data_IF_374207233573
#
_entry.id   IF_374207233573
#
_cell.length_a   1.000
_cell.length_b   1.000
_cell.length_c   1.000
_cell.angle_alpha   90.00
_cell.angle_beta   90.00
_cell.angle_gamma   90.00
#
_symmetry.space_group_name_H-M   'P 1'
#
loop_
_entity.id
_entity.type
_entity.pdbx_description
1 polymer ?
#
# COMPACT_ATOMS: atom_id res chain seq x y z
N UNK A 1 7.26 24.56 15.25
CA UNK A 1 6.81 22.80 16.03
C UNK A 1 5.47 22.70 14.93
N UNK A 2 5.53 22.22 13.94
CA UNK A 2 4.51 21.61 12.98
C UNK A 2 4.00 20.07 13.47
N UNK A 3 2.96 20.69 13.99
CA UNK A 3 1.70 19.11 14.48
C UNK A 3 1.56 18.55 13.31
N UNK A 4 1.92 17.79 13.05
CA UNK A 4 1.49 16.14 11.79
C UNK A 4 0.02 15.88 11.98
N UNK A 5 -0.99 16.04 11.28
CA UNK A 5 -1.87 15.81 11.44
C UNK A 5 -2.12 14.35 10.87
N UNK A 6 -2.42 13.18 11.89
CA UNK A 6 -2.76 11.98 11.53
C UNK A 6 -3.60 11.45 10.73
N UNK A 7 -2.85 11.61 9.19
CA UNK A 7 -3.85 11.34 8.20
C UNK A 7 -4.13 10.07 8.58
N UNK A 8 -5.85 9.75 8.00
CA UNK A 8 -6.10 8.25 8.01
C UNK A 8 -6.40 7.67 6.75
N UNK A 9 -5.42 6.73 6.51
CA UNK A 9 -5.75 5.55 5.54
C UNK A 9 -6.31 4.66 5.48
N UNK A 10 -7.42 4.60 4.48
CA UNK A 10 -8.90 3.49 4.18
C UNK A 10 -8.00 2.52 3.33
N UNK A 11 -7.52 1.06 3.52
CA UNK A 11 -7.56 0.09 2.23
C UNK A 11 -7.81 -1.05 2.56
N UNK A 12 -8.32 -1.55 1.18
CA UNK A 12 -8.14 -3.60 1.04
C UNK A 12 -7.37 -4.21 0.27
N UNK A 13 -6.66 -4.87 0.71
CA UNK A 13 -5.70 -5.76 0.52
C UNK A 13 -5.93 -7.45 0.26
N UNK A 14 -5.49 -7.50 -1.39
CA UNK A 14 -6.62 -9.11 -1.79
C UNK A 14 -5.20 -9.33 -2.17
N UNK A 15 -5.06 -10.80 -1.78
CA UNK A 15 -3.93 -11.59 -2.79
C UNK A 15 -4.30 -11.80 -4.46
N UNK A 16 -3.72 -11.57 -5.35
CA UNK A 16 -3.82 -11.76 -6.89
C UNK A 16 -2.95 -12.61 -7.52
N UNK A 17 -3.24 -13.98 -7.77
CA UNK A 17 -2.57 -14.64 -8.67
C UNK A 17 -2.09 -14.06 -9.72
N UNK A 18 -0.47 -14.18 -9.97
CA UNK A 18 0.05 -13.42 -11.45
C UNK A 18 -0.64 -13.42 -12.62
N UNK A 19 -1.56 -14.83 -13.08
CA UNK A 19 -2.02 -14.75 -14.22
C UNK A 19 -3.52 -13.94 -14.21
N UNK A 20 -4.15 -13.27 -13.26
CA UNK A 20 -5.25 -12.79 -12.98
C UNK A 20 -4.82 -10.99 -12.98
N UNK A 21 -3.24 -10.57 -13.25
CA UNK A 21 -3.21 -9.29 -12.89
C UNK A 21 -3.18 -8.40 -14.58
N UNK A 22 -3.51 -8.90 -15.48
CA UNK A 22 -3.74 -8.22 -17.27
C UNK A 22 -5.01 -8.45 -16.84
N UNK A 23 -6.22 -8.96 -15.97
CA UNK A 23 -7.59 -8.96 -16.39
C UNK A 23 -7.77 -7.51 -15.32
N UNK A 24 -7.27 -7.67 -14.31
CA UNK A 24 -7.62 -6.79 -13.41
C UNK A 24 -7.27 -5.95 -13.74
N UNK A 25 -6.43 -5.34 -14.35
CA UNK A 25 -5.54 -3.98 -14.82
C UNK A 25 -6.71 -3.43 -15.56
N UNK A 26 -7.58 -3.93 -16.31
CA UNK A 26 -8.68 -4.00 -17.43
C UNK A 26 -10.10 -3.75 -16.96
N UNK A 27 -10.02 -4.36 -15.84
CA UNK A 27 -11.48 -4.25 -15.18
C UNK A 27 -12.19 -3.20 -15.76
N UNK A 28 -13.62 -2.72 -15.51
CA UNK A 28 -14.22 -1.76 -15.75
C UNK A 28 -14.42 -1.17 -15.00
N UNK A 29 -14.39 -1.92 -13.34
CA UNK A 29 -15.11 -0.84 -12.06
C UNK A 29 -13.38 0.10 -11.83
N UNK A 30 -12.52 -0.85 -12.23
CA UNK A 30 -11.29 -0.02 -11.89
C UNK A 30 -10.73 1.23 -12.89
N UNK A 31 -11.29 0.71 -14.45
CA UNK A 31 -11.20 1.88 -15.51
C UNK A 31 -12.17 3.01 -14.91
N UNK A 32 -13.35 3.08 -14.80
CA UNK A 32 -14.00 3.61 -14.06
C UNK A 32 -13.64 4.85 -12.64
N UNK A 33 -12.73 4.32 -11.64
CA UNK A 33 -12.59 4.55 -10.67
C UNK A 33 -10.80 5.07 -10.69
N UNK A 34 -10.06 5.26 -12.12
CA UNK A 34 -9.13 5.65 -12.05
C UNK A 34 -8.87 7.23 -12.27
N UNK A 35 -7.94 7.90 -11.59
CA UNK A 35 -7.66 9.80 -11.39
C UNK A 35 -6.77 9.72 -12.98
N UNK A 36 -6.39 8.51 -13.00
CA UNK A 36 -4.87 9.15 -14.34
C UNK A 36 -4.46 7.61 -15.11
N UNK A 37 -3.55 7.31 -15.71
CA UNK A 37 -3.31 6.43 -16.56
C UNK A 37 -2.30 5.59 -15.27
N UNK A 38 -2.99 4.33 -15.11
CA UNK A 38 -1.28 3.78 -14.12
C UNK A 38 0.21 3.65 -14.62
N UNK A 39 0.83 3.94 -13.65
CA UNK A 39 2.25 3.57 -13.92
C UNK A 39 2.40 2.73 -13.37
N UNK A 40 3.92 1.89 -13.82
CA UNK A 40 4.50 0.98 -12.90
C UNK A 40 6.01 1.80 -12.58
N UNK A 41 6.01 2.02 -10.37
CA UNK A 41 7.04 2.58 -10.49
C UNK A 41 7.60 1.16 -9.70
N UNK A 42 9.08 1.27 -9.46
CA UNK A 42 10.02 1.01 -8.37
C UNK A 42 9.72 1.51 -7.26
N UNK A 43 9.36 0.47 -6.78
CA UNK A 43 9.08 0.96 -4.92
C UNK A 43 10.63 -0.16 -3.99
N UNK A 44 11.50 1.01 -3.05
CA UNK A 44 12.08 0.50 -2.31
C UNK A 44 11.42 0.64 -1.05
N UNK A 45 11.57 -0.05 0.17
CA UNK A 45 11.09 0.04 1.37
C UNK A 45 12.14 -0.52 2.29
N UNK A 46 12.50 0.31 3.15
CA UNK A 46 13.53 -0.59 4.21
C UNK A 46 12.37 -0.22 5.70
N UNK A 47 12.57 -1.69 6.12
CA UNK A 47 11.17 -1.76 7.19
C UNK A 47 11.88 -2.35 8.89
N UNK A 48 11.85 -0.85 9.88
CA UNK A 48 12.24 -1.04 10.85
C UNK A 48 11.46 -1.47 12.11
N UNK A 49 11.98 -2.61 12.81
CA UNK A 49 11.08 -2.56 14.34
C UNK A 49 12.69 -2.95 15.25
N UNK A 50 12.18 -3.07 16.58
CA UNK A 50 13.24 -3.81 17.61
C UNK A 50 13.27 -5.09 17.39
N UNK A 51 13.88 -5.90 18.30
CA UNK A 51 14.35 -7.21 18.48
C UNK A 51 13.18 -7.94 18.74
N UNK A 52 12.39 -7.39 20.14
CA UNK A 52 10.83 -7.84 20.65
C UNK A 52 9.88 -7.57 19.92
N UNK A 53 9.92 -7.35 18.53
CA UNK A 53 8.93 -6.88 17.28
C UNK A 53 7.62 -5.58 17.55
N UNK A 54 8.13 -4.53 18.73
CA UNK A 54 7.71 -3.81 19.24
C UNK A 54 6.68 -3.19 18.53
N UNK A 55 6.61 -3.10 16.98
CA UNK A 55 6.41 -1.75 16.35
C UNK A 55 4.78 -3.18 15.65
N UNK A 56 5.25 -4.10 15.30
CA UNK A 56 4.33 -5.08 14.59
C UNK A 56 3.33 -5.59 15.54
N UNK A 57 3.89 -6.34 16.78
CA UNK A 57 3.29 -6.12 18.12
C UNK A 57 1.88 -5.51 18.46
N UNK A 58 1.85 -3.79 17.90
CA UNK A 58 1.10 -2.87 18.18
C UNK A 58 0.26 -2.60 16.85
N UNK A 59 0.60 -3.31 15.63
CA UNK A 59 0.39 -3.41 14.65
C UNK A 59 0.87 -2.02 14.00
N UNK A 60 2.04 -1.13 13.92
CA UNK A 60 1.89 -0.86 13.56
C UNK A 60 3.57 -1.08 12.70
N UNK A 61 4.00 -0.16 11.74
CA UNK A 61 5.01 -0.57 11.15
C UNK A 61 5.61 1.02 11.04
N UNK A 62 7.62 1.35 10.80
CA UNK A 62 8.39 2.23 10.55
C UNK A 62 8.81 2.32 9.32
N UNK A 63 8.27 2.44 8.31
CA UNK A 63 8.79 2.49 6.62
C UNK A 63 9.68 3.96 6.10
N UNK A 64 10.55 3.50 5.58
CA UNK A 64 11.48 4.83 4.90
C UNK A 64 11.93 4.40 3.80
#
# INVERSE_FOLDING_TARGET
>A
MSEQAMVMEIELKLLVAPEHLARLRRHPLLRAGARGKPVSRRFFAEYYDTEDCFATRRRCVLVT
#
